data_IF_878097702784
#
_entry.id   IF_878097702784
#
_cell.length_a   1.000
_cell.length_b   1.000
_cell.length_c   1.000
_cell.angle_alpha   90.00
_cell.angle_beta   90.00
_cell.angle_gamma   90.00
#
_symmetry.space_group_name_H-M   'P 1'
#
loop_
_entity.id
_entity.type
_entity.pdbx_description
1 polymer ?
#
# COMPACT_ATOMS: atom_id res chain seq x y z
N UNK A 1 -27.43 -5.04 -1.46
CA UNK A 1 -25.80 -4.13 -2.60
C UNK A 1 -26.49 -4.89 -3.51
N UNK A 2 -25.95 -4.24 -4.65
CA UNK A 2 -26.08 -4.79 -6.32
C UNK A 2 -25.44 -6.18 -6.27
N UNK A 3 -25.24 -6.92 -7.34
CA UNK A 3 -24.17 -7.86 -7.31
C UNK A 3 -22.63 -7.23 -7.98
N UNK A 4 -21.39 -7.89 -7.46
CA UNK A 4 -19.99 -7.28 -8.38
C UNK A 4 -19.89 -7.37 -9.56
N UNK A 5 -20.35 -7.95 -10.64
CA UNK A 5 -21.04 -7.80 -11.95
C UNK A 5 -21.26 -6.20 -12.59
N UNK A 6 -22.74 -6.60 -11.36
CA UNK A 6 -23.22 -5.17 -11.97
C UNK A 6 -22.88 -4.08 -11.59
N UNK A 7 -21.99 -3.72 -10.55
CA UNK A 7 -21.26 -2.67 -10.17
C UNK A 7 -19.55 -2.64 -11.12
N UNK A 8 -19.33 -3.78 -11.60
CA UNK A 8 -17.77 -3.52 -12.45
C UNK A 8 -19.17 -2.84 -13.65
N UNK A 9 -19.39 -3.75 -14.20
CA UNK A 9 -20.44 -3.06 -15.70
C UNK A 9 -20.82 -1.64 -15.40
N UNK A 10 -21.37 -0.75 -13.99
CA UNK A 10 -21.31 0.64 -14.08
C UNK A 10 -19.77 1.35 -13.95
N UNK A 11 -18.98 0.77 -13.61
CA UNK A 11 -17.96 1.22 -14.21
C UNK A 11 -16.85 1.22 -15.19
N UNK A 12 -17.30 0.54 -15.82
CA UNK A 12 -17.10 0.46 -17.43
C UNK A 12 -17.99 1.22 -18.14
N UNK A 13 -19.11 1.81 -18.00
CA UNK A 13 -20.07 2.39 -18.57
C UNK A 13 -20.41 3.95 -18.29
N UNK A 14 -20.12 3.80 -17.18
CA UNK A 14 -20.37 5.25 -16.34
C UNK A 14 -19.08 6.10 -15.78
N UNK A 15 -18.60 7.01 -16.77
CA UNK A 15 -17.93 7.94 -16.00
C UNK A 15 -17.90 8.92 -14.80
N UNK A 16 -19.12 9.53 -14.57
CA UNK A 16 -19.06 10.14 -13.28
C UNK A 16 -19.15 8.84 -12.22
N UNK A 17 -20.07 7.65 -12.48
CA UNK A 17 -20.07 6.51 -11.21
C UNK A 17 -18.29 6.08 -11.10
N UNK A 18 -17.76 5.97 -12.29
CA UNK A 18 -15.86 5.62 -12.27
C UNK A 18 -15.78 6.51 -11.15
N UNK A 19 -15.27 8.06 -11.55
CA UNK A 19 -14.41 9.39 -10.58
C UNK A 19 -15.34 9.29 -9.31
N UNK A 20 -16.62 8.81 -8.67
CA UNK A 20 -17.06 8.81 -7.57
C UNK A 20 -16.46 7.43 -6.75
N UNK A 21 -16.40 6.21 -7.73
CA UNK A 21 -15.81 5.24 -6.97
C UNK A 21 -14.36 5.27 -6.68
N UNK A 22 -13.60 5.79 -7.60
CA UNK A 22 -12.24 6.23 -7.67
C UNK A 22 -11.80 7.00 -6.07
N UNK A 23 -12.65 8.10 -6.02
CA UNK A 23 -12.99 8.64 -4.49
C UNK A 23 -13.14 8.00 -3.18
N UNK A 24 -14.16 6.94 -3.59
CA UNK A 24 -14.55 6.33 -2.87
C UNK A 24 -13.37 5.23 -2.11
N UNK A 25 -12.87 4.70 -3.48
CA UNK A 25 -11.21 3.77 -3.05
C UNK A 25 -10.37 4.40 -2.49
N UNK A 26 -9.81 5.54 -2.51
CA UNK A 26 -8.83 6.98 -1.75
C UNK A 26 -9.52 6.50 -0.08
N UNK A 27 -10.74 6.95 0.32
CA UNK A 27 -11.73 7.28 1.08
C UNK A 27 -11.43 5.99 2.31
N UNK A 28 -11.76 4.60 1.41
CA UNK A 28 -11.35 3.61 2.21
C UNK A 28 -10.12 3.09 2.58
N UNK A 29 -9.17 3.13 1.45
CA UNK A 29 -7.40 3.16 1.91
C UNK A 29 -7.33 4.04 3.33
N UNK A 30 -7.59 5.56 3.56
CA UNK A 30 -7.72 6.05 4.95
C UNK A 30 -8.64 4.93 6.04
N UNK A 31 -9.77 4.66 5.64
CA UNK A 31 -10.22 4.07 6.96
C UNK A 31 -9.49 2.58 6.88
N UNK A 32 -9.30 1.82 6.12
CA UNK A 32 -7.84 0.89 6.69
C UNK A 32 -7.21 1.10 7.18
N UNK A 33 -6.47 2.19 7.10
CA UNK A 33 -5.19 2.57 7.58
C UNK A 33 -5.36 3.06 9.14
N UNK A 34 -6.70 3.55 9.20
CA UNK A 34 -6.69 3.79 10.78
C UNK A 34 -7.36 2.84 11.67
N UNK A 35 -7.85 1.47 10.99
CA UNK A 35 -8.29 0.87 11.68
C UNK A 35 -6.93 -0.09 12.21
N UNK A 36 -6.07 0.21 12.05
CA UNK A 36 -4.87 -0.47 11.66
C UNK A 36 -4.32 -0.55 13.62
N UNK A 37 -4.59 1.06 13.78
CA UNK A 37 -3.94 1.46 15.35
C UNK A 37 -5.21 0.70 16.24
N UNK A 38 -6.34 0.17 16.29
CA UNK A 38 -7.30 -0.21 16.85
C UNK A 38 -7.19 -1.85 16.97
N UNK A 39 -6.81 -1.98 15.63
CA UNK A 39 -6.20 -3.93 15.57
C UNK A 39 -4.74 -3.99 16.24
N UNK A 40 -3.96 -2.96 16.70
CA UNK A 40 -3.15 -2.90 17.06
C UNK A 40 -2.70 -2.93 18.27
N UNK A 41 -4.07 -2.02 18.77
CA UNK A 41 -3.67 -2.03 20.35
C UNK A 41 -5.00 -2.98 21.23
N UNK A 42 -5.85 -3.40 20.61
CA UNK A 42 -6.79 -4.44 21.16
C UNK A 42 -6.37 -5.58 20.79
N UNK A 43 -6.18 -6.62 22.38
CA UNK A 43 -5.96 -7.98 22.22
C UNK A 43 -6.91 -8.91 21.73
N UNK A 44 -6.78 -10.41 21.23
CA UNK A 44 -7.67 -11.08 21.03
C UNK A 44 -7.59 -12.23 21.42
N UNK A 45 -7.94 -11.95 22.09
CA UNK A 45 -7.85 -14.04 23.07
C UNK A 45 -8.38 -15.28 22.20
N UNK A 46 -7.72 -16.19 21.69
CA UNK A 46 -8.08 -17.20 21.12
C UNK A 46 -7.12 -18.47 21.58
N UNK A 47 -7.48 -19.85 20.76
CA UNK A 47 -7.30 -21.14 21.10
C UNK A 47 -5.82 -21.15 19.85
N UNK A 48 -5.06 -21.76 20.27
CA UNK A 48 -3.90 -22.27 19.37
C UNK A 48 -3.77 -23.43 19.83
N UNK A 49 -4.09 -24.64 19.03
CA UNK A 49 -3.87 -26.22 18.64
C UNK A 49 -2.61 -26.76 17.88
N UNK A 50 -2.15 -27.22 18.99
CA UNK A 50 -0.56 -27.56 18.42
C UNK A 50 -0.92 -29.45 18.72
N UNK A 51 -0.68 -30.07 16.95
CA UNK A 51 -0.57 -31.76 17.38
C UNK A 51 0.91 -31.98 17.47
N UNK A 52 1.10 -32.78 18.59
CA UNK A 52 2.11 -32.78 19.28
C UNK A 52 2.10 -34.63 19.00
N UNK A 53 3.18 -35.11 19.20
CA UNK A 53 3.27 -36.64 19.21
C UNK A 53 2.72 -37.43 20.27
N UNK A 54 2.71 -36.92 21.40
CA UNK A 54 1.74 -37.06 22.51
C UNK A 54 0.03 -36.70 22.71
N UNK A 55 -0.52 -36.03 21.78
CA UNK A 55 -1.99 -35.39 21.62
C UNK A 55 -1.99 -34.01 20.97
N UNK A 56 -3.39 -33.25 21.53
CA UNK A 56 -3.16 -32.16 20.95
C UNK A 56 -2.98 -31.10 22.28
N UNK A 57 -2.28 -29.96 22.42
CA UNK A 57 -2.46 -29.64 23.03
C UNK A 57 -2.85 -28.11 22.32
N UNK A 58 -3.56 -27.38 23.42
CA UNK A 58 -5.19 -26.57 22.63
C UNK A 58 -4.36 -25.38 24.34
N UNK A 59 -3.52 -24.05 23.51
CA UNK A 59 -3.13 -23.10 24.55
C UNK A 59 -3.92 -21.73 24.03
N UNK A 60 -4.30 -21.15 25.09
CA UNK A 60 -5.49 -19.92 25.31
C UNK A 60 -4.42 -18.68 25.47
N UNK A 61 -4.23 -17.81 24.42
CA UNK A 61 -3.07 -16.93 24.11
C UNK A 61 -3.97 -15.69 23.60
N UNK A 62 -3.03 -14.65 23.84
CA UNK A 62 -3.34 -13.17 22.54
C UNK A 62 -3.19 -13.92 21.47
N UNK A 63 -3.82 -13.48 20.09
CA UNK A 63 -3.57 -14.18 19.30
C UNK A 63 -3.07 -12.58 18.00
N UNK A 64 -1.60 -12.69 18.55
CA UNK A 64 -0.84 -11.51 18.15
C UNK A 64 -0.30 -11.95 16.61
N UNK A 65 -0.24 -13.10 16.07
CA UNK A 65 -0.32 -13.47 14.68
C UNK A 65 -1.30 -13.10 13.54
N UNK A 66 -2.59 -13.34 14.36
CA UNK A 66 -3.66 -13.09 13.42
C UNK A 66 -3.56 -11.75 13.76
N UNK A 67 -3.49 -10.91 14.94
CA UNK A 67 -3.59 -9.59 14.62
C UNK A 67 -2.86 -9.14 13.50
N UNK A 68 -1.20 -8.94 13.82
CA UNK A 68 -0.08 -9.21 12.64
C UNK A 68 -0.74 -9.02 11.00
N UNK A 69 -0.65 -10.39 10.78
CA UNK A 69 -1.44 -9.93 9.39
C UNK A 69 -2.73 -9.65 9.26
N UNK A 70 -3.29 -8.85 9.86
CA UNK A 70 -4.71 -8.27 9.90
C UNK A 70 -3.86 -7.09 9.43
N UNK A 71 -3.07 -6.38 9.83
CA UNK A 71 -2.34 -5.17 10.09
C UNK A 71 -1.69 -5.20 8.41
N UNK A 72 -1.28 -6.13 7.90
CA UNK A 72 -0.14 -6.21 7.30
C UNK A 72 -1.10 -6.10 5.76
N UNK A 73 -2.16 -7.17 5.69
CA UNK A 73 -3.19 -7.00 4.75
C UNK A 73 -3.90 -5.63 4.52
N UNK A 74 -4.10 -4.79 5.48
CA UNK A 74 -4.56 -3.98 5.57
C UNK A 74 -3.86 -2.48 5.13
N UNK A 75 -2.13 -2.28 5.35
CA UNK A 75 -1.24 -1.42 5.02
C UNK A 75 -1.12 -2.11 3.29
N UNK A 76 -0.50 -3.09 2.59
CA UNK A 76 -0.71 -3.47 1.22
C UNK A 76 -1.74 -3.05 0.70
N UNK A 77 -3.07 -3.52 0.85
CA UNK A 77 -4.42 -3.29 0.65
C UNK A 77 -4.03 -1.51 0.49
N UNK A 78 -4.13 -0.52 1.58
CA UNK A 78 -3.50 0.92 1.63
C UNK A 78 -2.96 1.10 0.79
N UNK A 79 -2.04 0.66 0.53
CA UNK A 79 -0.53 1.29 -0.25
C UNK A 79 -0.97 1.15 -2.11
N UNK A 80 -2.30 -0.09 -1.76
CA UNK A 80 -2.51 -0.05 -3.13
C UNK A 80 -3.68 0.42 -3.83
N UNK A 81 -4.40 1.08 -2.93
CA UNK A 81 -5.44 2.20 -3.05
C UNK A 81 -4.92 3.77 -3.33
N UNK A 82 -4.30 4.05 -2.67
CA UNK A 82 -3.82 5.09 -2.27
C UNK A 82 -2.09 5.20 -2.51
N UNK A 83 -1.73 4.85 -3.45
CA UNK A 83 -0.20 4.52 -3.45
C UNK A 83 0.59 6.25 -3.09
N UNK A 84 -0.11 7.24 -3.66
CA UNK A 84 0.80 8.46 -2.85
C UNK A 84 0.83 8.54 -1.54
N UNK A 85 -0.18 8.56 -0.51
CA UNK A 85 0.24 8.32 0.53
C UNK A 85 0.62 7.33 1.31
N UNK A 86 0.10 6.09 0.82
CA UNK A 86 0.38 5.18 1.57
C UNK A 86 1.68 3.67 1.10
N UNK A 87 2.40 4.02 -0.14
CA UNK A 87 2.95 3.53 -0.95
C UNK A 87 4.21 3.53 -0.59
N UNK A 88 4.98 2.66 -0.52
CA UNK A 88 6.15 2.37 -0.07
C UNK A 88 7.12 3.47 -0.93
N UNK A 89 7.76 4.30 0.18
CA UNK A 89 8.83 5.40 -0.64
C UNK A 89 10.05 5.06 -0.63
N UNK A 90 10.57 4.95 -2.13
CA UNK A 90 12.06 4.25 -2.89
C UNK A 90 12.62 6.12 -2.71
N UNK A 91 13.90 6.45 -2.43
CA UNK A 91 14.18 7.36 -2.63
C UNK A 91 15.49 6.28 -3.55
N UNK A 92 15.69 6.83 -4.77
CA UNK A 92 16.45 6.61 -6.05
C UNK A 92 17.50 7.61 -5.85
N UNK A 93 18.75 7.88 -5.31
CA UNK A 93 19.71 8.87 -5.02
C UNK A 93 20.39 8.17 -6.52
N UNK A 94 19.99 8.95 -7.68
CA UNK A 94 21.50 8.49 -8.84
C UNK A 94 22.09 9.66 -8.40
N UNK A 95 23.13 8.62 -7.82
CA UNK A 95 24.86 9.31 -7.34
C UNK A 95 25.91 9.70 -8.73
N UNK A 96 24.81 9.48 -9.63
CA UNK A 96 25.82 9.81 -11.06
C UNK A 96 26.29 11.78 -11.00
N UNK A 97 27.26 11.46 -10.85
CA UNK A 97 27.64 13.41 -11.14
C UNK A 97 28.06 13.26 -12.94
N UNK A 98 26.72 14.14 -13.33
CA UNK A 98 26.63 14.60 -14.26
C UNK A 98 27.49 15.45 -14.84
N UNK A 99 28.63 15.12 -14.88
CA UNK A 99 29.86 16.47 -15.12
C UNK A 99 29.57 16.98 -16.29
N UNK A 100 29.05 17.67 -16.31
CA UNK A 100 28.83 19.10 -17.44
C UNK A 100 29.74 19.40 -17.82
N UNK A 101 30.65 18.62 -18.82
CA UNK A 101 31.60 19.53 -19.31
C UNK A 101 31.42 20.64 -20.37
N UNK A 102 31.61 21.91 -20.22
CA UNK A 102 31.14 22.72 -21.03
C UNK A 102 32.23 23.19 -21.66
N UNK A 103 32.21 23.05 -23.10
CA UNK A 103 33.46 23.38 -24.51
C UNK A 103 32.79 24.40 -24.88
N UNK A 104 34.06 25.75 -24.15
CA UNK A 104 33.77 26.80 -24.67
C UNK A 104 34.96 26.88 -25.82
N UNK A 105 34.31 26.92 -26.88
CA UNK A 105 35.31 27.38 -28.20
C UNK A 105 34.74 28.95 -28.97
N UNK A 106 36.06 29.81 -28.35
CA UNK A 106 35.97 31.19 -29.31
C UNK A 106 36.64 31.11 -30.30
N UNK A 107 35.68 31.42 -31.56
CA UNK A 107 35.70 32.06 -32.86
C UNK A 107 35.91 33.04 -32.97
N UNK A 108 37.71 33.51 -33.03
CA UNK A 108 37.68 34.78 -33.78
C UNK A 108 38.57 34.90 -34.68
N UNK A 109 38.10 35.39 -35.49
CA UNK A 109 38.89 35.33 -37.15
C UNK A 109 40.09 35.74 -36.86
N UNK A 110 41.24 34.96 -36.91
CA UNK A 110 42.67 35.35 -37.24
C UNK A 110 42.28 35.49 -38.64
N UNK A 111 42.27 36.92 -38.87
CA UNK A 111 43.24 37.94 -39.84
C UNK A 111 42.23 39.05 -40.37
N UNK A 112 42.72 40.31 -39.79
CA UNK A 112 42.29 41.62 -40.30
C UNK A 112 43.70 42.61 -40.19
#
# INVERSE_FOLDING_TARGET
MPAASTVCRWLAQIDSFREQYARAREAQADALFDEILDIADTPQVGQKSVSKAAGLEITEADMIEHRRLQVDARKWIAGKLAPKKYGDKVDVNHGGDIGLTVKIVRHGDPDA
#
